data_IF_069471680658
#
_entry.id   IF_069471680658
#
_cell.length_a   1.000
_cell.length_b   1.000
_cell.length_c   1.000
_cell.angle_alpha   90.00
_cell.angle_beta   90.00
_cell.angle_gamma   90.00
#
_symmetry.space_group_name_H-M   'P 1'
#
loop_
_entity.id
_entity.type
_entity.pdbx_description
1 polymer ?
#
# COMPACT_ATOMS: atom_id res chain seq x y z
N UNK A 1 17.42 43.99 -13.43
CA UNK A 1 18.16 42.58 -12.78
C UNK A 1 17.02 41.51 -12.15
N UNK A 2 16.56 40.57 -13.25
CA UNK A 2 15.28 40.05 -13.06
C UNK A 2 15.14 39.17 -14.05
N UNK A 3 15.77 38.15 -13.65
CA UNK A 3 16.13 36.93 -14.47
C UNK A 3 16.60 35.02 -13.79
N UNK A 4 17.04 35.80 -12.60
CA UNK A 4 17.14 34.87 -11.56
C UNK A 4 16.64 34.01 -10.47
N UNK A 5 15.42 34.69 -10.09
CA UNK A 5 14.56 34.34 -9.61
C UNK A 5 13.32 33.46 -9.41
N UNK A 6 13.23 32.79 -10.75
CA UNK A 6 12.30 31.80 -11.26
C UNK A 6 13.01 30.41 -11.35
N UNK A 7 14.31 30.04 -11.04
CA UNK A 7 15.25 28.75 -11.05
C UNK A 7 15.36 27.54 -9.99
N UNK A 8 14.47 28.15 -8.83
CA UNK A 8 14.60 26.61 -8.35
C UNK A 8 13.39 26.54 -7.63
N UNK A 9 11.80 26.49 -8.39
CA UNK A 9 10.66 26.35 -7.74
C UNK A 9 10.43 24.87 -7.05
N UNK A 10 10.84 24.80 -5.60
CA UNK A 10 10.80 23.32 -5.34
C UNK A 10 9.17 22.42 -5.47
N UNK A 11 9.58 21.19 -6.25
CA UNK A 11 8.37 20.42 -5.97
C UNK A 11 7.64 19.81 -5.17
N UNK A 12 6.61 20.02 -4.78
CA UNK A 12 6.00 19.06 -3.41
C UNK A 12 5.92 17.73 -3.62
N UNK A 13 6.00 16.61 -2.85
CA UNK A 13 6.08 15.09 -3.58
C UNK A 13 5.66 15.04 -1.63
N UNK A 14 4.06 14.41 -2.20
CA UNK A 14 3.53 13.83 -1.02
C UNK A 14 3.08 12.06 -1.61
N UNK A 15 3.49 11.11 -0.82
CA UNK A 15 3.49 10.07 -0.97
C UNK A 15 2.16 9.39 -0.18
N UNK A 16 1.24 9.01 -0.40
CA UNK A 16 0.23 7.89 0.32
C UNK A 16 0.53 6.56 -0.05
N UNK A 17 0.66 5.55 0.45
CA UNK A 17 0.74 4.36 0.78
C UNK A 17 -0.75 3.96 1.41
N UNK A 18 -1.46 3.31 0.61
CA UNK A 18 -2.47 1.93 1.26
C UNK A 18 -1.99 1.05 1.72
N UNK A 19 -1.83 0.63 2.75
CA UNK A 19 -1.14 -0.44 3.33
C UNK A 19 -2.25 -1.44 3.04
N UNK A 20 -3.52 -1.54 3.28
CA UNK A 20 -4.37 -2.58 3.11
C UNK A 20 -4.43 -2.87 1.90
N UNK A 21 -4.00 -2.27 0.66
CA UNK A 21 -4.17 -3.09 -0.69
C UNK A 21 -2.79 -3.03 -1.14
N UNK A 22 -1.56 -2.88 -0.81
CA UNK A 22 0.09 -2.74 -1.05
C UNK A 22 0.41 -3.15 0.02
N UNK A 23 0.65 -5.15 0.27
CA UNK A 23 1.44 -4.84 1.29
C UNK A 23 2.69 -5.79 1.09
N UNK A 24 3.50 -4.74 1.97
CA UNK A 24 5.38 -5.38 1.52
C UNK A 24 5.89 -6.44 2.85
N UNK A 25 6.86 -7.53 2.56
CA UNK A 25 7.12 -8.16 3.71
C UNK A 25 7.84 -6.98 4.68
N UNK A 26 7.86 -7.69 6.13
CA UNK A 26 8.17 -7.02 6.69
C UNK A 26 10.05 -6.53 6.76
N UNK A 27 10.36 -7.52 6.78
CA UNK A 27 12.33 -6.91 6.23
C UNK A 27 12.43 -6.75 4.91
N UNK A 28 11.65 -5.49 4.23
CA UNK A 28 11.65 -4.73 2.93
C UNK A 28 10.88 -3.81 3.05
N UNK A 29 10.49 -3.76 3.76
CA UNK A 29 10.10 -2.05 4.47
C UNK A 29 10.34 -1.07 3.84
N UNK A 30 11.80 -0.68 4.90
CA UNK A 30 12.54 0.07 4.63
C UNK A 30 13.38 0.05 3.37
N UNK A 31 13.88 -1.17 2.72
CA UNK A 31 14.16 -1.28 1.11
C UNK A 31 13.23 -0.41 0.25
N UNK A 32 11.73 -0.91 0.45
CA UNK A 32 10.80 -0.39 -0.72
C UNK A 32 10.58 1.11 -0.71
N UNK A 33 10.33 1.69 0.46
CA UNK A 33 10.41 3.18 1.10
C UNK A 33 11.56 3.85 -0.11
N UNK A 34 12.51 3.50 0.50
CA UNK A 34 14.12 3.76 -0.22
C UNK A 34 13.97 3.33 -2.08
N UNK A 35 13.27 2.58 -2.62
CA UNK A 35 12.70 2.53 -3.80
C UNK A 35 12.01 3.58 -4.73
N UNK A 36 11.01 3.67 -3.74
CA UNK A 36 9.85 4.45 -4.14
C UNK A 36 10.65 5.97 -4.44
N UNK A 37 10.90 6.62 -3.04
CA UNK A 37 11.95 7.69 -2.84
C UNK A 37 12.82 8.03 -4.22
N UNK A 38 13.65 6.79 -4.82
CA UNK A 38 14.64 6.72 -6.03
C UNK A 38 13.50 7.00 -6.90
N UNK A 39 12.68 6.14 -7.19
CA UNK A 39 12.10 6.13 -8.70
C UNK A 39 11.06 7.16 -8.68
N UNK A 40 10.98 8.05 -7.66
CA UNK A 40 9.79 9.22 -7.32
C UNK A 40 11.14 10.22 -7.75
N UNK A 41 12.27 10.49 -7.44
CA UNK A 41 13.36 11.68 -7.69
C UNK A 41 13.60 11.24 -9.07
N UNK A 42 13.97 10.37 -9.30
CA UNK A 42 14.06 9.82 -10.79
C UNK A 42 13.61 10.62 -11.57
N UNK A 43 12.30 10.34 -11.69
CA UNK A 43 11.29 10.88 -12.71
C UNK A 43 10.96 12.57 -12.74
N UNK A 44 12.13 13.52 -11.77
CA UNK A 44 11.76 14.43 -11.89
C UNK A 44 12.81 15.51 -12.69
N UNK A 45 14.13 14.62 -13.15
CA UNK A 45 15.09 15.16 -13.77
C UNK A 45 16.01 16.56 -13.59
N UNK A 46 14.83 17.54 -13.08
CA UNK A 46 15.23 19.13 -13.40
C UNK A 46 14.82 19.97 -12.28
N UNK A 47 14.24 19.23 -11.33
CA UNK A 47 13.42 20.17 -9.94
C UNK A 47 14.08 19.69 -8.79
N UNK A 48 14.10 20.50 -7.72
CA UNK A 48 14.39 20.21 -6.67
C UNK A 48 13.02 19.68 -5.58
N UNK A 49 13.23 18.60 -5.54
CA UNK A 49 12.03 17.46 -4.72
C UNK A 49 12.19 17.70 -3.06
N UNK A 50 10.96 18.19 -2.76
CA UNK A 50 10.60 17.95 -1.50
C UNK A 50 9.98 17.17 -1.33
N UNK A 51 9.93 16.40 -0.02
CA UNK A 51 8.71 15.40 0.42
C UNK A 51 8.02 15.83 1.38
N UNK A 52 6.91 16.39 1.32
CA UNK A 52 6.20 17.21 2.17
C UNK A 52 5.07 15.84 2.83
N UNK A 53 5.29 15.03 2.48
CA UNK A 53 4.81 14.19 3.28
C UNK A 53 4.64 12.36 2.95
N UNK A 54 5.01 11.97 3.68
CA UNK A 54 4.95 10.14 3.17
C UNK A 54 3.82 9.26 4.40
N UNK A 55 2.41 9.09 4.08
CA UNK A 55 1.48 8.61 4.85
C UNK A 55 1.39 7.32 4.41
N UNK A 56 1.11 6.72 5.74
CA UNK A 56 0.50 4.90 5.16
C UNK A 56 -0.48 4.77 6.13
N UNK A 57 -1.38 4.86 5.32
CA UNK A 57 -3.17 4.19 6.09
C UNK A 57 -3.04 2.77 6.01
N UNK A 58 -3.17 2.43 7.56
CA UNK A 58 -3.04 0.87 7.81
C UNK A 58 -4.42 0.86 8.30
N UNK A 59 -5.44 -0.16 8.83
CA UNK A 59 -6.01 -0.89 9.94
C UNK A 59 -5.32 -1.45 10.81
N UNK A 60 -5.66 -0.80 12.45
CA UNK A 60 -4.97 -1.39 13.40
C UNK A 60 -5.16 -2.55 13.86
N UNK A 61 -6.32 -2.84 13.50
CA UNK A 61 -7.13 -4.49 13.77
C UNK A 61 -6.50 -5.68 13.38
N UNK A 62 -5.75 -5.53 11.96
CA UNK A 62 -5.42 -6.02 10.96
C UNK A 62 -4.14 -6.27 10.69
N UNK A 63 -3.19 -4.57 10.98
CA UNK A 63 -1.79 -4.78 10.73
C UNK A 63 -0.84 -4.63 12.07
N UNK A 64 0.16 -6.10 11.78
CA UNK A 64 0.42 -6.77 13.20
C UNK A 64 1.81 -5.51 13.67
N UNK A 65 1.58 -4.93 15.03
CA UNK A 65 2.42 -4.00 15.28
C UNK A 65 4.06 -4.25 15.08
N UNK A 66 4.52 -4.97 14.53
CA UNK A 66 6.16 -5.11 14.23
C UNK A 66 5.93 -4.15 13.00
N UNK A 67 5.12 -4.57 12.04
CA UNK A 67 4.91 -3.99 10.83
C UNK A 67 4.94 -2.19 11.37
N UNK A 68 4.09 -1.74 12.34
CA UNK A 68 4.03 -0.64 12.37
C UNK A 68 5.23 0.52 13.25
N UNK A 69 5.97 -0.72 14.15
CA UNK A 69 7.44 -0.09 14.22
C UNK A 69 8.39 -0.03 13.56
N UNK A 70 8.77 -1.32 12.37
CA UNK A 70 9.41 -1.18 11.10
C UNK A 70 9.26 0.00 10.59
N UNK A 71 7.95 0.56 10.13
CA UNK A 71 7.40 1.70 8.93
C UNK A 71 7.93 3.00 10.25
N UNK A 72 7.63 2.72 11.35
CA UNK A 72 8.03 3.95 12.22
C UNK A 72 9.78 4.42 12.15
N UNK A 73 10.70 3.15 11.97
CA UNK A 73 11.72 3.86 11.64
C UNK A 73 12.60 4.04 10.61
N UNK A 74 11.43 4.69 9.79
CA UNK A 74 11.68 5.18 8.17
C UNK A 74 11.65 6.84 8.37
N UNK A 75 12.49 7.46 8.01
CA UNK A 75 12.56 8.67 8.79
C UNK A 75 11.63 9.29 7.75
N UNK A 76 10.35 10.21 8.19
CA UNK A 76 9.34 11.19 7.63
C UNK A 76 7.64 10.43 7.23
N UNK A 77 8.08 8.99 7.39
CA UNK A 77 6.71 8.34 7.69
C UNK A 77 6.00 8.31 8.55
N UNK A 78 4.35 8.69 8.34
CA UNK A 78 3.61 9.03 8.79
C UNK A 78 2.64 7.39 9.05
N UNK A 79 2.25 7.13 9.74
CA UNK A 79 1.22 5.74 10.12
C UNK A 79 -0.13 6.35 10.68
N UNK A 80 -1.28 6.27 9.46
CA UNK A 80 -2.64 6.55 9.78
C UNK A 80 -3.13 5.44 9.77
N UNK A 81 -4.00 5.50 11.22
CA UNK A 81 -4.93 4.28 11.03
C UNK A 81 -6.22 4.72 10.62
N UNK A 82 -6.89 3.35 9.77
CA UNK A 82 -8.38 3.63 9.35
C UNK A 82 -8.65 2.57 9.22
N UNK A 83 -9.98 2.70 9.24
CA UNK A 83 -10.84 1.14 8.83
C UNK A 83 -10.77 0.84 7.50
N UNK A 84 -11.12 -0.42 7.57
CA UNK A 84 -10.78 -1.35 6.53
C UNK A 84 -11.78 -0.93 5.22
N UNK A 85 -13.11 -0.77 6.02
CA UNK A 85 -13.78 -0.48 4.84
C UNK A 85 -14.23 0.59 4.35
N UNK A 86 -13.56 1.72 4.90
CA UNK A 86 -13.41 3.27 4.50
C UNK A 86 -11.66 3.67 4.33
N UNK A 87 -10.73 2.35 3.67
CA UNK A 87 -9.44 3.03 3.38
C UNK A 87 -8.86 3.74 2.20
N UNK A 88 -9.88 3.75 1.78
CA UNK A 88 -9.54 4.08 -0.23
C UNK A 88 -10.74 5.11 0.08
N UNK A 89 -11.59 5.75 0.56
CA UNK A 89 -12.20 6.78 0.72
C UNK A 89 -12.05 7.80 1.57
N UNK A 90 -11.34 7.47 2.84
CA UNK A 90 -10.37 7.94 3.56
C UNK A 90 -8.75 8.50 3.20
N UNK A 91 -8.15 7.80 2.34
CA UNK A 91 -6.75 8.03 1.68
C UNK A 91 -7.56 9.79 0.21
N UNK A 92 -8.59 9.29 -0.20
CA UNK A 92 -9.24 10.34 -1.56
C UNK A 92 -9.77 11.59 -0.58
N UNK A 93 -10.30 11.93 0.41
CA UNK A 93 -10.27 12.90 1.30
C UNK A 93 -8.80 13.58 1.89
N UNK A 94 -8.00 13.07 2.29
CA UNK A 94 -6.32 13.87 2.08
C UNK A 94 -6.09 13.72 1.22
N UNK A 95 -6.16 12.86 0.17
CA UNK A 95 -5.43 13.34 -1.69
C UNK A 95 -6.07 14.73 -2.03
N UNK A 96 -7.13 14.48 -1.63
CA UNK A 96 -7.78 16.10 -1.85
C UNK A 96 -7.59 17.40 -1.21
N UNK A 97 -7.10 16.91 -0.20
CA UNK A 97 -6.31 18.53 0.68
C UNK A 97 -5.50 18.84 0.00
N UNK A 98 -4.06 17.87 -0.01
CA UNK A 98 -3.05 18.20 -0.60
C UNK A 98 -3.14 18.85 -1.70
N UNK A 99 -4.06 19.19 -2.57
CA UNK A 99 -4.32 20.52 -3.48
C UNK A 99 -4.42 21.69 -2.79
N UNK A 100 -4.94 21.73 -1.60
CA UNK A 100 -4.77 22.89 -0.37
C UNK A 100 -4.12 23.08 0.14
N UNK A 101 -3.41 22.38 0.26
CA UNK A 101 -1.65 22.55 1.39
C UNK A 101 -0.76 23.02 0.97
N UNK A 102 -0.51 22.56 -0.28
CA UNK A 102 0.43 22.84 -1.44
C UNK A 102 0.00 23.19 -2.91
N UNK A 103 1.68 23.47 -3.39
CA UNK A 103 1.35 24.06 -5.01
C UNK A 103 1.50 22.92 -5.63
N UNK A 104 1.16 22.59 -6.87
CA UNK A 104 1.36 21.58 -7.86
C UNK A 104 2.32 20.87 -7.67
N UNK A 105 2.74 19.63 -7.48
CA UNK A 105 3.75 18.78 -7.27
C UNK A 105 3.83 17.25 -8.22
N UNK A 106 4.22 16.62 -6.82
CA UNK A 106 4.06 15.02 -7.78
C UNK A 106 3.25 14.48 -6.16
N UNK A 107 2.35 13.90 -6.91
CA UNK A 107 1.39 12.95 -5.93
C UNK A 107 1.78 11.19 -6.25
N UNK A 108 2.30 10.69 -5.44
CA UNK A 108 2.12 9.36 -5.85
C UNK A 108 1.44 8.37 -4.21
N UNK A 109 1.08 7.29 -5.55
CA UNK A 109 -0.05 6.88 -4.77
C UNK A 109 0.33 4.95 -5.08
N UNK A 110 0.58 4.48 -3.81
CA UNK A 110 1.10 3.12 -3.33
C UNK A 110 -0.42 2.44 -3.02
N UNK A 111 -1.43 1.98 -3.85
CA UNK A 111 -2.19 1.13 -3.82
C UNK A 111 -2.81 0.30 -5.01
N UNK A 112 -3.75 -0.40 -5.09
CA UNK A 112 -4.13 -1.38 -5.96
C UNK A 112 -5.34 -0.34 -6.70
N UNK A 113 -6.24 -1.01 -7.48
CA UNK A 113 -7.14 -0.09 -8.11
C UNK A 113 -8.32 -0.48 -7.35
N UNK A 114 -9.00 0.84 -6.82
CA UNK A 114 -10.15 0.88 -6.10
C UNK A 114 -11.19 2.27 -7.33
N UNK A 115 -12.30 1.88 -7.74
CA UNK A 115 -13.16 3.00 -8.23
C UNK A 115 -13.47 4.22 -7.32
N UNK A 116 -12.81 4.86 -5.88
CA UNK A 116 -12.96 5.67 -5.12
C UNK A 116 -11.64 6.67 -5.76
N UNK A 117 -10.67 6.19 -6.37
CA UNK A 117 -9.51 7.05 -6.96
C UNK A 117 -9.89 8.09 -8.00
N UNK A 118 -10.19 7.28 -9.28
CA UNK A 118 -10.69 8.28 -10.31
C UNK A 118 -11.27 9.38 -10.05
N UNK A 119 -12.05 9.72 -9.44
CA UNK A 119 -12.78 11.27 -9.19
C UNK A 119 -11.41 12.10 -8.82
N UNK A 120 -10.83 11.62 -7.62
CA UNK A 120 -9.48 12.52 -7.24
C UNK A 120 -8.35 12.93 -7.78
N UNK A 121 -8.09 11.32 -8.53
CA UNK A 121 -6.75 11.73 -9.50
C UNK A 121 -6.98 12.58 -10.58
N UNK A 122 -8.12 12.14 -11.12
CA UNK A 122 -8.60 13.19 -12.15
C UNK A 122 -8.67 14.87 -11.88
N UNK A 123 -8.80 14.90 -10.37
CA UNK A 123 -9.02 16.19 -10.28
C UNK A 123 -7.35 16.83 -10.41
N UNK A 124 -7.12 16.08 -9.38
CA UNK A 124 -5.30 16.32 -9.38
C UNK A 124 -4.44 16.47 -10.63
N UNK A 125 -4.69 15.97 -11.46
CA UNK A 125 -4.21 16.35 -12.86
C UNK A 125 -4.56 17.26 -13.04
N UNK A 126 -5.91 17.50 -13.68
CA UNK A 126 -6.46 19.02 -13.80
C UNK A 126 -6.04 20.04 -12.98
N UNK A 127 -5.57 19.83 -12.22
CA UNK A 127 -4.91 20.90 -11.42
C UNK A 127 -3.16 21.09 -11.54
N UNK A 128 -2.83 20.38 -12.19
CA UNK A 128 -1.00 20.44 -12.37
C UNK A 128 -0.34 19.28 -11.76
N UNK A 129 -0.98 18.30 -10.76
CA UNK A 129 -0.27 18.00 -10.37
C UNK A 129 0.25 16.56 -11.16
N UNK A 130 1.23 16.20 -11.05
CA UNK A 130 1.75 14.71 -11.69
C UNK A 130 1.56 13.89 -10.52
N UNK A 131 0.87 13.18 -11.27
CA UNK A 131 0.40 11.36 -10.46
C UNK A 131 1.00 10.35 -10.82
N UNK A 132 1.36 9.63 -10.30
CA UNK A 132 2.24 8.46 -10.26
C UNK A 132 1.82 7.44 -8.70
N UNK A 133 1.91 6.13 -9.70
CA UNK A 133 0.81 5.04 -9.09
C UNK A 133 1.82 3.87 -8.97
N UNK A 134 2.34 3.67 -7.70
CA UNK A 134 3.06 1.77 -7.47
C UNK A 134 1.90 1.30 -7.19
N UNK A 135 1.29 0.47 -8.39
CA UNK A 135 0.79 -0.73 -8.38
C UNK A 135 1.11 -2.24 -8.52
N UNK A 136 0.07 -3.10 -7.66
CA UNK A 136 0.49 -4.30 -8.64
C UNK A 136 0.95 -4.81 -9.90
N UNK A 137 1.49 -5.90 -10.12
CA UNK A 137 1.37 -5.55 -11.96
C UNK A 137 0.39 -6.36 -12.84
N UNK A 138 -0.98 -7.13 -11.93
CA UNK A 138 -2.10 -7.22 -12.30
C UNK A 138 -3.01 -6.24 -12.19
N UNK A 139 -2.60 -5.50 -12.11
CA UNK A 139 -3.72 -4.28 -11.87
C UNK A 139 -4.67 -3.71 -12.88
N UNK A 140 -5.87 -3.62 -13.36
CA UNK A 140 -6.82 -2.86 -13.81
C UNK A 140 -6.68 -1.62 -15.19
N UNK A 141 -6.21 -2.02 -15.86
CA UNK A 141 -5.46 -0.78 -16.89
C UNK A 141 -6.48 0.43 -16.78
N UNK A 142 -7.63 0.79 -16.81
CA UNK A 142 -8.50 1.48 -16.53
C UNK A 142 -8.29 2.52 -15.53
N UNK A 143 -7.80 2.21 -14.28
CA UNK A 143 -7.10 2.57 -12.50
C UNK A 143 -5.15 2.63 -13.09
N UNK A 144 -4.60 2.59 -14.11
CA UNK A 144 -3.43 2.38 -14.26
C UNK A 144 -3.32 3.86 -15.56
N UNK A 145 -4.32 4.25 -16.20
CA UNK A 145 -4.35 5.33 -17.36
C UNK A 145 -5.03 6.61 -16.38
N UNK A 146 -4.82 6.77 -14.67
CA UNK A 146 -5.42 7.57 -13.79
C UNK A 146 -3.24 8.18 -13.67
N UNK A 147 -2.55 7.69 -13.95
CA UNK A 147 -1.13 7.96 -13.80
C UNK A 147 -0.52 8.37 -15.18
N UNK A 148 0.08 9.83 -14.60
CA UNK A 148 1.43 9.93 -15.47
C UNK A 148 2.11 9.09 -15.61
N UNK A 149 2.57 8.77 -14.35
CA UNK A 149 4.10 7.66 -14.19
C UNK A 149 3.33 6.23 -13.44
N UNK A 150 4.10 5.47 -13.78
CA UNK A 150 3.25 3.94 -13.16
C UNK A 150 4.49 2.98 -13.26
N UNK A 151 4.33 2.09 -11.94
CA UNK A 151 5.51 1.28 -12.03
C UNK A 151 4.40 0.06 -11.06
N UNK A 152 5.02 -1.09 -11.84
CA UNK A 152 4.66 -2.26 -11.01
C UNK A 152 5.30 -2.20 -10.05
N UNK A 153 5.16 -3.11 -8.53
CA UNK A 153 5.69 -3.04 -7.43
C UNK A 153 7.02 -4.18 -7.57
N UNK A 154 6.38 -5.20 -8.51
CA UNK A 154 7.62 -6.72 -8.48
C UNK A 154 8.28 -6.09 -9.45
N UNK A 155 8.22 -5.62 -10.21
CA UNK A 155 9.52 -4.74 -11.01
C UNK A 155 10.25 -3.95 -10.63
N UNK A 156 9.79 -3.19 -9.21
CA UNK A 156 10.22 -2.53 -8.50
C UNK A 156 11.06 -2.99 -8.06
N UNK A 157 10.52 -4.14 -7.18
CA UNK A 157 11.20 -4.82 -6.53
C UNK A 157 12.37 -6.05 -6.99
N UNK A 158 12.43 -6.52 -8.31
CA UNK A 158 12.82 -7.47 -8.88
C UNK A 158 14.35 -7.60 -9.41
N UNK A 159 15.14 -6.29 -9.11
CA UNK A 159 16.25 -5.95 -9.27
C UNK A 159 17.22 -6.74 -8.24
N UNK A 160 16.83 -7.73 -7.53
CA UNK A 160 17.66 -8.06 -6.65
C UNK A 160 16.80 -9.68 -5.59
N UNK A 161 15.59 -10.05 -6.08
CA UNK A 161 15.14 -10.94 -5.28
C UNK A 161 13.96 -11.96 -5.68
N UNK A 162 14.28 -13.40 -5.51
CA UNK A 162 13.10 -14.22 -6.69
C UNK A 162 11.70 -14.21 -5.76
N UNK A 163 10.68 -14.51 -6.70
CA UNK A 163 9.36 -14.47 -7.51
C UNK A 163 9.23 -13.64 -5.90
N UNK A 164 8.64 -12.55 -5.68
CA UNK A 164 7.52 -12.18 -4.88
C UNK A 164 5.91 -12.49 -5.49
N UNK A 165 5.58 -13.19 -5.27
CA UNK A 165 4.32 -13.67 -6.03
C UNK A 165 3.09 -12.58 -4.98
N UNK A 166 3.11 -10.83 -5.25
CA UNK A 166 2.05 -10.40 -4.74
C UNK A 166 1.17 -10.58 -5.36
N UNK A 167 0.45 -11.62 -4.83
CA UNK A 167 -1.04 -11.78 -5.04
C UNK A 167 -2.41 -10.86 -4.30
N UNK A 168 -3.07 -9.97 -5.37
CA UNK A 168 -3.79 -9.10 -5.22
C UNK A 168 -5.41 -9.59 -5.03
N UNK A 169 -6.22 -9.63 -4.22
CA UNK A 169 -7.15 -10.36 -4.40
C UNK A 169 -8.33 -9.36 -2.82
N UNK A 170 -9.27 -8.66 -3.25
CA UNK A 170 -10.08 -8.12 -2.31
C UNK A 170 -10.86 -9.08 -2.80
N UNK A 171 -12.36 -8.75 -1.58
CA UNK A 171 -12.28 -8.63 -0.51
C UNK A 171 -12.33 -10.15 0.22
N UNK A 172 -12.44 -10.24 1.34
CA UNK A 172 -13.05 -11.46 2.08
C UNK A 172 -11.66 -12.94 2.02
N UNK A 173 -10.98 -13.30 1.47
CA UNK A 173 -9.81 -13.69 1.52
C UNK A 173 -8.52 -13.38 2.02
N UNK A 174 -7.94 -13.59 2.94
CA UNK A 174 -6.59 -13.14 3.49
C UNK A 174 -5.68 -14.40 3.56
N UNK A 175 -4.51 -14.09 2.57
CA UNK A 175 -3.74 -15.59 2.06
C UNK A 175 -2.66 -15.21 2.96
N UNK A 176 -2.47 -16.24 4.28
CA UNK A 176 -1.28 -16.37 5.28
C UNK A 176 -0.23 -17.38 3.89
N UNK A 177 0.75 -16.80 3.74
CA UNK A 177 2.34 -17.33 3.51
C UNK A 177 2.84 -17.53 4.82
N UNK A 178 2.78 -18.42 5.73
CA UNK A 178 3.43 -19.22 6.66
C UNK A 178 4.53 -19.64 6.07
N UNK A 179 5.96 -18.94 5.70
CA UNK A 179 7.10 -19.37 5.22
C UNK A 179 7.53 -19.78 7.01
N UNK A 180 8.30 -20.68 6.89
CA UNK A 180 8.76 -21.15 8.48
C UNK A 180 8.25 -21.64 9.90
N UNK A 181 7.15 -22.28 9.09
CA UNK A 181 6.54 -23.58 10.36
C UNK A 181 7.42 -24.82 10.36
N UNK A 182 7.81 -24.27 11.49
CA UNK A 182 9.34 -25.38 11.98
C UNK A 182 9.03 -26.68 13.18
N UNK A 183 7.94 -26.86 12.51
CA UNK A 183 6.97 -28.11 12.97
C UNK A 183 6.11 -28.54 13.19
N UNK A 184 5.45 -30.07 12.24
CA UNK A 184 4.00 -30.08 11.87
C UNK A 184 3.16 -29.91 12.88
N UNK A 185 3.35 -30.34 13.91
CA UNK A 185 2.13 -30.27 15.18
C UNK A 185 1.62 -28.94 15.88
N UNK A 186 3.03 -28.05 15.73
CA UNK A 186 2.66 -26.50 16.43
C UNK A 186 2.40 -25.46 15.39
N UNK A 187 2.53 -26.08 14.14
CA UNK A 187 2.14 -25.59 12.87
C UNK A 187 0.86 -25.69 12.65
N UNK A 188 -0.22 -27.27 12.69
CA UNK A 188 -1.43 -27.27 12.92
C UNK A 188 -1.95 -26.63 14.06
N UNK A 189 -1.10 -26.65 15.27
CA UNK A 189 -2.46 -26.07 16.76
C UNK A 189 -2.61 -24.75 16.67
N UNK A 190 -1.21 -24.28 15.53
CA UNK A 190 -1.49 -22.37 15.40
C UNK A 190 -2.98 -22.33 14.48
N UNK A 191 -2.95 -23.01 13.30
CA UNK A 191 -3.92 -23.20 11.95
C UNK A 191 -4.76 -23.37 12.64
N UNK A 192 -5.28 -24.38 13.64
CA UNK A 192 -6.17 -24.81 14.35
C UNK A 192 -6.55 -23.60 15.25
N UNK A 193 -5.94 -23.36 15.89
CA UNK A 193 -6.41 -21.95 16.80
C UNK A 193 -7.25 -21.01 16.06
N UNK A 194 -6.31 -20.10 14.78
CA UNK A 194 -6.48 -19.34 14.06
C UNK A 194 -8.39 -19.83 13.41
N UNK A 195 -8.28 -21.33 12.72
CA UNK A 195 -9.93 -21.32 12.22
C UNK A 195 -10.63 -21.69 13.33
N UNK A 196 -10.32 -21.91 14.73
CA UNK A 196 -11.57 -21.83 16.16
C UNK A 196 -11.80 -20.71 16.24
N UNK A 197 -10.82 -19.44 16.18
CA UNK A 197 -10.83 -18.50 16.60
C UNK A 197 -12.18 -17.71 16.05
N UNK A 198 -11.52 -17.77 14.42
CA UNK A 198 -12.23 -17.14 13.07
C UNK A 198 -13.62 -17.76 12.87
N UNK A 199 -14.08 -19.16 12.92
CA UNK A 199 -14.94 -19.77 12.74
C UNK A 199 -14.71 -20.07 11.18
N UNK A 200 -13.17 -20.24 10.74
CA UNK A 200 -12.56 -20.03 9.71
C UNK A 200 -12.23 -21.71 9.27
N UNK A 201 -11.92 -22.19 7.75
CA UNK A 201 -11.49 -23.08 7.45
C UNK A 201 -10.29 -23.68 6.69
N UNK A 202 -9.20 -24.58 7.24
CA UNK A 202 -8.11 -24.58 6.07
C UNK A 202 -8.33 -25.33 4.85
N UNK A 203 -8.21 -24.21 3.91
CA UNK A 203 -8.60 -24.55 2.47
C UNK A 203 -7.92 -26.06 1.73
N UNK A 204 -6.35 -25.40 1.68
CA UNK A 204 -5.59 -25.91 1.77
C UNK A 204 -4.18 -25.99 2.68
N UNK A 205 -3.42 -26.94 2.91
CA UNK A 205 -2.19 -27.57 3.82
C UNK A 205 -1.25 -28.28 2.92
N UNK A 206 -0.27 -27.50 2.96
CA UNK A 206 0.83 -28.54 2.22
C UNK A 206 2.28 -28.46 2.81
N UNK A 207 2.53 -29.86 4.04
CA UNK A 207 3.26 -30.09 4.97
C UNK A 207 4.99 -29.77 4.18
N UNK A 208 4.85 -30.29 3.12
CA UNK A 208 6.00 -30.22 2.39
C UNK A 208 6.79 -28.22 2.51
N UNK A 209 5.91 -28.34 1.91
CA UNK A 209 6.47 -26.56 1.69
C UNK A 209 6.05 -25.44 2.47
N UNK A 210 5.34 -26.36 3.70
CA UNK A 210 4.62 -25.61 4.99
C UNK A 210 3.81 -24.36 4.75
N UNK A 211 3.32 -24.06 3.43
CA UNK A 211 2.30 -23.30 3.17
C UNK A 211 0.58 -24.20 3.51
N UNK A 212 0.27 -22.79 3.77
CA UNK A 212 -1.25 -23.13 4.73
C UNK A 212 -2.42 -21.84 3.87
N UNK A 213 -3.43 -22.31 3.14
CA UNK A 213 -4.51 -21.17 2.34
C UNK A 213 -5.77 -21.58 3.46
N UNK A 214 -6.17 -20.34 4.43
CA UNK A 214 -7.29 -20.24 5.43
C UNK A 214 -8.19 -19.69 4.77
N UNK A 215 -9.37 -20.35 4.63
CA UNK A 215 -10.73 -19.20 3.99
C UNK A 215 -11.28 -18.91 6.11
N UNK A 216 -11.24 -17.01 5.79
CA UNK A 216 -11.57 -16.66 6.74
C UNK A 216 -12.92 -16.65 6.61
N UNK A 217 -13.84 -17.23 7.14
CA UNK A 217 -15.60 -16.86 7.04
C UNK A 217 -15.55 -15.69 7.70
N UNK A 218 -16.08 -14.24 6.63
CA UNK A 218 -16.29 -13.38 6.66
C UNK A 218 -17.10 -13.12 8.31
N UNK A 219 -16.40 -12.03 9.09
CA UNK A 219 -17.02 -11.69 10.07
C UNK A 219 -18.42 -11.09 9.84
N UNK A 220 -19.20 -11.73 10.32
CA UNK A 220 -20.39 -11.64 9.98
C UNK A 220 -21.26 -10.26 10.13
N UNK A 221 -20.88 -9.11 9.17
CA UNK A 221 -20.75 -7.53 9.49
C UNK A 221 -22.28 -6.80 9.98
N UNK A 222 -23.01 -8.54 9.34
CA UNK A 222 -25.07 -7.72 9.26
C UNK A 222 -25.24 -8.44 10.45
N UNK A 223 -24.56 -9.30 11.46
CA UNK A 223 -25.15 -9.70 12.79
C UNK A 223 -24.85 -8.55 13.94
N UNK A 224 -24.45 -7.08 13.79
CA UNK A 224 -24.13 -5.86 14.62
C UNK A 224 -25.40 -4.93 14.32
N UNK A 225 -25.98 -5.18 12.96
CA UNK A 225 -27.08 -4.24 12.57
C UNK A 225 -28.45 -4.56 13.86
N UNK A 226 -28.39 -5.51 14.16
CA UNK A 226 -29.51 -5.94 15.09
C UNK A 226 -28.94 -6.92 16.52
N UNK A 227 -28.38 -6.15 17.61
CA UNK A 227 -28.77 -6.22 19.02
C UNK A 227 -27.86 -5.52 19.43
#
# INVERSE_FOLDING_TARGET
MDKIAHELQEKAIVIVWDWTSVQVPIDKISLFISKIRSAVVESLEKHHPRECAFLVYCDARFTPLAVTRELAKSSNVDIHHIELHESSWGICKKLHRFHVDYDPGVVVLISGASAAYGPVLTKLSRCGWRVQLFHPENTPRDYVDYGDHNWSIERLLDGGIGNISINVNFPHTVYFLVSELCNSNESFGFLSNVTEQYESNVIYFNEKTAEAVIELKAFDVERLVWL
#
